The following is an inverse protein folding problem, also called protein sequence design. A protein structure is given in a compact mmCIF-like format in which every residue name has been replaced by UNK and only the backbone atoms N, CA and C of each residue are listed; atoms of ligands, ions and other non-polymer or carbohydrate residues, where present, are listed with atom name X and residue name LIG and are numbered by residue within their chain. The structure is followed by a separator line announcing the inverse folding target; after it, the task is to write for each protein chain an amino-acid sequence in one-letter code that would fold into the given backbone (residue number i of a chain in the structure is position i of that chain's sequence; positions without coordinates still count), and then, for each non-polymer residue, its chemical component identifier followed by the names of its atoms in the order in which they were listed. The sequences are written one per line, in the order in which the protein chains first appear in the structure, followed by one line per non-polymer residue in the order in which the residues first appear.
data_IF_178145612209
#
_entry.id   IF_178145612209
#
_cell.length_a   1.000
_cell.length_b   1.000
_cell.length_c   1.000
_cell.angle_alpha   90.00
_cell.angle_beta   90.00
_cell.angle_gamma   90.00
#
_symmetry.space_group_name_H-M   'P 1'
#
loop_
_entity.id
_entity.type
_entity.pdbx_description
1 polymer ?
#
# COMPACT_ATOMS: atom_id res chain seq x y z
N UNK A 1 12.24 61.94 -35.15
CA UNK A 1 11.82 62.10 -33.49
C UNK A 1 9.81 61.39 -33.57
N UNK A 2 9.41 60.33 -33.71
CA UNK A 2 8.07 60.35 -33.88
C UNK A 2 8.07 59.27 -32.09
N UNK A 3 7.95 59.36 -31.45
CA UNK A 3 7.81 58.17 -30.42
C UNK A 3 6.01 58.09 -30.19
N UNK A 4 6.11 56.73 -30.61
CA UNK A 4 4.56 56.08 -30.48
C UNK A 4 4.63 55.33 -29.80
N UNK A 5 3.81 55.52 -28.04
CA UNK A 5 4.00 54.47 -27.50
C UNK A 5 3.60 53.12 -27.35
N UNK A 6 3.47 52.44 -27.94
CA UNK A 6 2.76 50.71 -27.88
C UNK A 6 2.11 50.65 -26.25
N UNK A 7 0.94 50.63 -26.07
CA UNK A 7 -0.05 50.30 -25.52
C UNK A 7 -0.20 48.74 -25.62
N UNK A 8 0.71 48.55 -24.44
CA UNK A 8 0.53 46.20 -24.33
C UNK A 8 -0.66 46.19 -23.57
N UNK A 9 -1.14 45.88 -23.79
CA UNK A 9 -2.66 45.70 -23.60
C UNK A 9 -2.10 44.00 -22.44
N UNK A 10 -2.03 44.56 -21.48
CA UNK A 10 -2.39 42.81 -20.46
C UNK A 10 -3.38 41.96 -20.40
N UNK A 11 -3.85 41.35 -20.36
CA UNK A 11 -5.07 40.50 -20.04
C UNK A 11 -4.67 40.24 -19.06
N UNK A 12 -4.84 40.41 -17.61
CA UNK A 12 -4.44 39.96 -16.07
C UNK A 12 -6.28 38.50 -16.29
N UNK A 13 -6.24 37.24 -16.65
CA UNK A 13 -7.05 36.06 -16.15
C UNK A 13 -7.09 36.07 -14.65
N UNK A 14 -8.24 37.07 -14.68
CA UNK A 14 -8.47 36.81 -13.12
C UNK A 14 -9.42 35.97 -13.32
N UNK A 15 -8.67 34.56 -12.63
CA UNK A 15 -9.47 33.33 -12.17
C UNK A 15 -10.27 33.20 -11.18
N UNK A 16 -12.24 33.54 -11.79
CA UNK A 16 -13.16 33.99 -10.46
C UNK A 16 -13.21 32.73 -9.28
N UNK A 17 -12.91 33.66 -8.60
CA UNK A 17 -13.28 31.85 -7.10
C UNK A 17 -14.26 32.23 -6.95
N UNK A 18 -14.89 30.88 -7.17
CA UNK A 18 -15.82 30.30 -7.23
C UNK A 18 -16.62 29.84 -5.93
N UNK A 19 -17.39 30.22 -5.50
CA UNK A 19 -17.86 29.80 -4.09
C UNK A 19 -18.86 28.39 -4.41
N UNK A 20 -18.93 27.41 -3.77
CA UNK A 20 -20.05 26.58 -4.27
C UNK A 20 -20.73 25.48 -2.95
N UNK A 21 -22.01 25.36 -2.73
CA UNK A 21 -22.49 25.18 -1.56
C UNK A 21 -23.49 23.63 -1.61
N UNK A 22 -23.42 22.99 -1.24
CA UNK A 22 -24.21 21.64 -1.16
C UNK A 22 -24.70 21.09 0.25
N UNK A 23 -26.01 20.98 -0.55
CA UNK A 23 -26.28 20.25 1.59
C UNK A 23 -26.76 18.69 0.85
N UNK A 24 -26.71 17.83 1.59
CA UNK A 24 -26.11 16.77 1.91
C UNK A 24 -27.21 16.26 2.68
N UNK A 25 -28.01 14.70 2.28
CA UNK A 25 -28.33 14.24 3.89
C UNK A 25 -28.42 12.64 3.12
N UNK A 26 -28.30 11.88 4.05
CA UNK A 26 -28.29 10.44 3.90
C UNK A 26 -28.90 9.65 5.26
N UNK A 27 -29.29 8.19 4.18
CA UNK A 27 -30.34 7.05 5.53
C UNK A 27 -29.32 6.11 5.04
N UNK A 28 -29.27 4.86 5.91
CA UNK A 28 -28.17 3.94 5.92
C UNK A 28 -28.77 2.88 6.65
N UNK A 29 -29.08 1.25 6.18
CA UNK A 29 -29.92 0.32 6.85
C UNK A 29 -28.26 -0.97 7.65
N UNK A 30 -28.11 -1.28 7.94
CA UNK A 30 -27.37 -2.40 8.07
C UNK A 30 -28.01 -3.88 9.05
N UNK A 31 -27.08 -5.18 8.93
CA UNK A 31 -27.99 -6.41 9.11
C UNK A 31 -26.86 -6.82 9.44
N UNK A 32 -26.48 -7.95 9.84
CA UNK A 32 -25.39 -9.01 10.36
C UNK A 32 -26.18 -10.70 10.28
N UNK A 33 -25.76 -11.46 9.55
CA UNK A 33 -26.46 -12.80 9.32
C UNK A 33 -24.74 -13.42 10.00
N UNK A 34 -25.00 -14.60 10.69
CA UNK A 34 -24.17 -15.36 11.19
C UNK A 34 -24.33 -17.05 10.31
N UNK A 35 -23.71 -17.66 10.23
CA UNK A 35 -23.17 -19.00 9.87
C UNK A 35 -22.02 -19.61 10.08
N UNK A 36 -22.73 -20.79 11.02
CA UNK A 36 -21.59 -21.47 11.79
C UNK A 36 -22.01 -22.65 11.61
N UNK A 37 -20.25 -23.61 11.46
CA UNK A 37 -20.38 -24.87 10.79
C UNK A 37 -19.34 -25.59 11.66
N UNK A 38 -19.37 -26.89 12.31
CA UNK A 38 -18.95 -27.47 13.24
C UNK A 38 -18.47 -29.06 12.85
N UNK A 39 -17.30 -28.97 12.09
CA UNK A 39 -16.57 -30.09 11.57
C UNK A 39 -16.33 -30.96 12.81
N UNK A 40 -15.65 -30.17 14.23
CA UNK A 40 -15.22 -31.11 14.93
C UNK A 40 -13.78 -32.83 14.12
N UNK A 41 -13.20 -32.25 13.50
CA UNK A 41 -12.05 -33.10 12.65
C UNK A 41 -10.94 -32.00 13.20
N UNK A 42 -9.50 -32.60 12.85
CA UNK A 42 -8.69 -31.95 12.11
C UNK A 42 -8.35 -30.99 13.43
N UNK A 43 -8.73 -30.96 14.37
CA UNK A 43 -8.70 -29.66 16.09
C UNK A 43 -9.20 -28.43 15.31
N UNK A 44 -10.36 -28.93 14.45
CA UNK A 44 -10.74 -27.62 14.00
C UNK A 44 -12.54 -27.84 14.80
N UNK A 45 -12.83 -26.92 15.73
CA UNK A 45 -14.29 -26.92 16.37
C UNK A 45 -15.50 -26.27 15.89
N UNK A 46 -15.20 -25.35 14.76
CA UNK A 46 -16.02 -24.54 14.38
C UNK A 46 -15.16 -23.52 13.36
N UNK A 47 -16.17 -23.58 12.03
CA UNK A 47 -15.69 -22.07 11.24
C UNK A 47 -16.74 -21.30 11.40
N UNK A 48 -16.60 -20.23 11.31
CA UNK A 48 -17.95 -19.27 11.21
C UNK A 48 -17.66 -18.14 10.01
N UNK A 49 -18.80 -17.51 9.38
CA UNK A 49 -18.67 -16.79 8.79
C UNK A 49 -19.96 -15.59 8.53
N UNK A 50 -19.38 -14.70 8.83
CA UNK A 50 -20.10 -13.13 9.39
C UNK A 50 -20.54 -12.26 8.21
N UNK A 51 -22.28 -12.42 7.35
CA UNK A 51 -22.27 -11.16 6.81
C UNK A 51 -22.46 -10.07 6.79
N UNK A 52 -22.08 -8.64 6.59
CA UNK A 52 -22.81 -7.63 7.07
C UNK A 52 -22.61 -6.87 5.84
N UNK A 53 -24.33 -6.76 5.34
CA UNK A 53 -24.68 -6.41 3.98
C UNK A 53 -24.89 -4.63 4.85
N UNK A 54 -24.77 -3.59 4.12
CA UNK A 54 -25.40 -2.69 4.64
C UNK A 54 -25.62 -1.92 3.14
N UNK A 55 -26.65 -1.14 3.12
CA UNK A 55 -27.86 -0.02 2.62
C UNK A 55 -27.34 1.03 2.51
N UNK A 56 -27.15 2.22 1.85
CA UNK A 56 -27.28 3.40 2.01
C UNK A 56 -27.61 4.55 1.21
N UNK A 57 -28.63 5.09 1.20
CA UNK A 57 -29.22 6.04 0.37
C UNK A 57 -28.61 7.50 0.87
N UNK A 58 -28.15 8.30 0.03
CA UNK A 58 -27.30 9.51 -0.24
C UNK A 58 -28.21 10.47 -0.99
N UNK A 59 -28.66 11.59 -0.81
CA UNK A 59 -28.91 12.57 -1.71
C UNK A 59 -28.41 14.05 -1.48
N UNK A 60 -27.60 14.71 -2.57
CA UNK A 60 -27.02 15.36 -2.46
C UNK A 60 -27.56 16.60 -3.50
N UNK A 61 -27.98 17.51 -3.30
CA UNK A 61 -28.58 18.84 -3.93
C UNK A 61 -27.64 20.15 -3.65
N UNK A 62 -26.72 20.66 -5.05
CA UNK A 62 -26.14 22.37 -5.50
C UNK A 62 -27.25 22.87 -4.71
N UNK A 63 -26.80 23.95 -3.65
CA UNK A 63 -27.57 25.21 -2.89
C UNK A 63 -27.47 25.91 -3.54
N UNK A 64 -25.80 26.60 -4.09
CA UNK A 64 -25.17 27.57 -4.97
C UNK A 64 -24.02 26.96 -5.80
N UNK A 65 -23.65 27.84 -6.42
CA UNK A 65 -22.28 28.02 -7.22
C UNK A 65 -22.29 27.62 -8.62
N UNK A 66 -21.60 27.69 -9.60
CA UNK A 66 -21.78 27.29 -11.14
C UNK A 66 -20.55 25.71 -11.16
N UNK A 67 -20.87 25.43 -12.19
CA UNK A 67 -19.98 23.86 -12.53
C UNK A 67 -20.35 22.96 -11.51
N UNK A 68 -21.00 23.15 -10.29
CA UNK A 68 -21.86 21.46 -9.97
C UNK A 68 -23.10 20.80 -10.24
N UNK A 69 -23.06 19.61 -10.35
CA UNK A 69 -24.35 18.84 -10.39
C UNK A 69 -25.54 19.29 -9.67
N UNK A 70 -26.64 20.27 -10.45
CA UNK A 70 -27.67 20.15 -9.62
C UNK A 70 -28.44 19.50 -8.38
N UNK A 71 -28.57 18.05 -8.33
CA UNK A 71 -28.69 17.08 -8.16
C UNK A 71 -27.70 15.59 -7.84
N UNK A 72 -27.81 14.92 -6.90
CA UNK A 72 -27.35 13.68 -6.87
C UNK A 72 -28.19 12.57 -6.15
N UNK A 73 -28.63 11.28 -6.59
CA UNK A 73 -29.23 10.46 -5.20
C UNK A 73 -28.36 9.05 -5.38
N UNK A 74 -27.55 8.74 -4.76
CA UNK A 74 -26.85 7.87 -4.75
C UNK A 74 -27.30 6.59 -4.14
N UNK A 75 -27.33 5.66 -4.21
CA UNK A 75 -27.71 3.78 -3.65
C UNK A 75 -26.99 3.75 -3.28
N UNK A 76 -26.44 2.97 -2.23
CA UNK A 76 -24.60 2.31 -2.09
C UNK A 76 -25.26 0.89 -1.35
N UNK A 77 -24.62 -0.33 -2.03
CA UNK A 77 -24.42 -1.58 -1.18
C UNK A 77 -23.28 -1.75 -0.80
N UNK A 78 -22.79 -2.25 0.36
CA UNK A 78 -21.59 -3.11 0.99
C UNK A 78 -22.05 -4.04 1.52
N UNK A 79 -21.10 -4.83 1.33
CA UNK A 79 -21.28 -6.36 1.51
C UNK A 79 -19.53 -6.88 2.15
N UNK A 80 -19.87 -7.15 3.38
CA UNK A 80 -18.38 -7.91 4.40
C UNK A 80 -18.69 -8.81 4.90
N UNK A 81 -17.79 -9.45 4.07
CA UNK A 81 -17.77 -10.80 4.78
C UNK A 81 -16.66 -11.56 5.36
N UNK A 82 -16.53 -11.81 6.57
CA UNK A 82 -15.43 -12.41 7.45
C UNK A 82 -15.20 -13.73 7.88
N UNK A 83 -14.76 -14.27 7.36
CA UNK A 83 -14.22 -15.63 7.62
C UNK A 83 -13.50 -16.27 8.59
N UNK A 84 -13.78 -17.01 9.44
CA UNK A 84 -13.28 -17.44 10.90
C UNK A 84 -13.04 -18.89 11.30
N UNK A 85 -12.50 -19.38 12.01
CA UNK A 85 -12.20 -20.74 12.18
C UNK A 85 -11.46 -20.97 14.06
N UNK A 86 -11.97 -21.44 14.71
CA UNK A 86 -11.89 -21.82 15.99
C UNK A 86 -11.32 -23.41 15.85
N UNK A 87 -9.96 -23.09 16.36
CA UNK A 87 -9.49 -24.25 16.61
C UNK A 87 -9.14 -24.45 18.27
N UNK A 88 -9.01 -25.70 18.78
CA UNK A 88 -8.84 -26.32 19.94
C UNK A 88 -7.46 -26.80 19.74
N UNK A 89 -6.52 -26.49 20.67
CA UNK A 89 -5.25 -26.75 20.94
C UNK A 89 -5.38 -28.01 21.80
N UNK A 90 -4.62 -29.14 21.90
CA UNK A 90 -4.43 -30.21 22.61
C UNK A 90 -3.79 -29.52 23.98
N UNK A 91 -3.47 -28.46 24.43
CA UNK A 91 -2.77 -28.34 25.21
C UNK A 91 -3.26 -26.76 26.36
N UNK A 92 -4.24 -26.27 25.37
CA UNK A 92 -5.11 -25.14 25.94
C UNK A 92 -6.31 -25.80 26.22
N UNK A 93 -7.23 -25.80 27.25
CA UNK A 93 -8.42 -25.98 27.57
C UNK A 93 -9.20 -24.96 26.73
N UNK A 94 -8.78 -23.33 26.32
CA UNK A 94 -9.15 -22.62 25.41
C UNK A 94 -9.01 -22.50 24.25
N UNK A 95 -9.93 -22.63 23.07
CA UNK A 95 -10.11 -22.73 21.92
C UNK A 95 -9.65 -21.44 21.46
N UNK A 96 -8.67 -21.72 20.16
CA UNK A 96 -8.08 -20.69 19.88
C UNK A 96 -9.26 -19.74 18.42
N UNK A 97 -8.96 -18.77 18.90
CA UNK A 97 -10.22 -18.15 16.98
C UNK A 97 -8.59 -17.41 16.50
N UNK A 98 -9.31 -17.43 14.91
CA UNK A 98 -7.95 -17.29 13.81
C UNK A 98 -8.93 -16.77 13.01
N UNK A 99 -8.50 -15.59 12.22
CA UNK A 99 -9.60 -14.71 11.60
C UNK A 99 -9.14 -15.45 10.13
N UNK A 100 -9.38 -16.30 9.71
CA UNK A 100 -9.05 -16.23 7.99
C UNK A 100 -9.13 -15.21 6.58
N UNK A 101 -10.60 -14.99 6.36
CA UNK A 101 -10.30 -14.13 5.59
C UNK A 101 -11.22 -12.77 5.35
N UNK A 102 -11.10 -11.74 5.15
CA UNK A 102 -11.93 -11.04 4.51
C UNK A 102 -12.14 -10.57 3.45
N UNK A 103 -13.73 -10.36 3.23
CA UNK A 103 -13.86 -10.30 1.47
C UNK A 103 -15.08 -9.30 0.89
N UNK A 104 -14.87 -8.14 0.63
CA UNK A 104 -15.56 -6.92 0.58
C UNK A 104 -15.96 -7.32 -0.71
N UNK A 105 -17.29 -6.76 -1.10
CA UNK A 105 -18.10 -6.75 -2.28
C UNK A 105 -18.44 -5.20 -2.37
N UNK A 106 -18.43 -4.19 -2.98
CA UNK A 106 -19.61 -2.85 -2.92
C UNK A 106 -20.06 -2.35 -4.17
N UNK A 107 -21.09 -1.85 -4.37
CA UNK A 107 -21.33 -1.23 -5.63
C UNK A 107 -22.56 -0.19 -5.78
N UNK A 108 -22.73 1.31 -6.14
CA UNK A 108 -23.74 1.90 -6.01
C UNK A 108 -24.55 2.37 -7.28
N UNK A 109 -25.61 2.93 -7.18
CA UNK A 109 -26.51 3.01 -8.17
C UNK A 109 -27.25 4.58 -8.04
N UNK A 110 -26.56 5.54 -9.36
CA UNK A 110 -26.76 6.79 -9.18
C UNK A 110 -28.17 6.91 -10.07
N UNK A 111 -29.04 7.18 -9.02
CA UNK A 111 -30.98 7.62 -9.84
C UNK A 111 -30.93 8.87 -10.23
N UNK A 112 -30.01 9.47 -10.50
CA UNK A 112 -29.98 10.63 -10.99
C UNK A 112 -29.34 10.91 -12.54
N UNK A 113 -28.87 9.79 -12.71
CA UNK A 113 -28.15 9.64 -14.34
C UNK A 113 -29.32 9.32 -15.36
N UNK A 114 -28.70 9.65 -16.39
CA UNK A 114 -29.70 8.93 -17.67
C UNK A 114 -29.40 7.98 -17.89
N UNK A 115 -27.87 7.01 -18.02
CA UNK A 115 -27.77 5.97 -18.78
C UNK A 115 -26.21 5.81 -17.54
N UNK A 116 -25.34 4.56 -17.58
CA UNK A 116 -24.90 4.06 -16.90
C UNK A 116 -24.78 4.60 -15.19
N UNK A 117 -25.74 3.86 -15.14
CA UNK A 117 -26.81 4.21 -13.32
C UNK A 117 -25.53 2.97 -12.44
N UNK A 118 -25.38 2.12 -12.78
CA UNK A 118 -24.87 1.53 -11.69
C UNK A 118 -23.59 2.01 -11.80
N UNK A 119 -22.57 1.69 -10.86
CA UNK A 119 -21.13 1.88 -10.62
C UNK A 119 -20.16 0.71 -11.14
N UNK A 120 -19.11 0.29 -11.15
CA UNK A 120 -18.22 -1.02 -11.23
C UNK A 120 -18.61 -1.53 -9.49
N UNK A 121 -18.86 -2.89 -9.61
CA UNK A 121 -19.15 -3.83 -8.66
C UNK A 121 -17.03 -4.14 -7.99
N UNK A 122 -17.06 -3.38 -6.97
CA UNK A 122 -15.71 -3.60 -6.30
C UNK A 122 -15.87 -4.66 -4.85
N UNK A 123 -14.67 -5.70 -5.28
CA UNK A 123 -14.09 -6.36 -4.49
C UNK A 123 -12.92 -6.13 -4.03
N UNK A 124 -13.12 -6.42 -2.63
CA UNK A 124 -12.06 -6.68 -2.17
C UNK A 124 -11.79 -7.71 -1.12
N UNK A 125 -10.32 -8.47 -0.84
CA UNK A 125 -9.95 -9.36 -0.58
C UNK A 125 -8.67 -9.38 1.07
N UNK A 126 -8.56 -9.60 1.63
CA UNK A 126 -7.34 -9.88 2.71
C UNK A 126 -7.44 -11.04 3.61
N UNK A 127 -6.35 -11.91 3.38
CA UNK A 127 -5.73 -12.93 4.44
C UNK A 127 -4.69 -12.67 4.82
N UNK A 128 -4.32 -13.24 6.16
CA UNK A 128 -3.35 -12.89 7.09
C UNK A 128 -2.84 -14.02 7.90
N UNK A 129 -2.07 -14.94 7.00
CA UNK A 129 -1.79 -16.57 7.98
C UNK A 129 -0.65 -16.54 8.76
N UNK A 130 -1.29 -16.12 10.25
CA UNK A 130 -0.70 -15.77 11.09
C UNK A 130 0.30 -14.29 11.11
N UNK A 131 1.33 -14.11 11.56
CA UNK A 131 2.83 -13.36 11.33
C UNK A 131 3.97 -13.45 9.61
N UNK A 132 3.13 -14.73 9.21
CA UNK A 132 3.77 -14.96 8.31
C UNK A 132 3.27 -14.64 6.84
N UNK A 133 3.05 -14.70 6.43
CA UNK A 133 1.65 -14.15 5.20
C UNK A 133 0.95 -13.19 5.23
N UNK A 134 0.85 -12.26 4.52
CA UNK A 134 -0.50 -11.31 4.34
C UNK A 134 -0.64 -11.29 2.94
N UNK A 135 -1.79 -11.62 2.38
CA UNK A 135 -2.70 -11.67 1.25
C UNK A 135 -2.95 -10.22 1.05
N UNK A 136 -3.35 -9.86 0.21
CA UNK A 136 -4.11 -8.70 -0.26
C UNK A 136 -5.31 -8.89 -1.39
N UNK A 137 -5.85 -8.01 -2.05
CA UNK A 137 -5.92 -7.78 -3.29
C UNK A 137 -7.44 -7.14 -3.43
N UNK A 138 -7.95 -6.43 -5.00
CA UNK A 138 -8.98 -6.17 -5.22
C UNK A 138 -9.40 -5.97 -6.56
N UNK A 139 -10.49 -6.24 -7.03
CA UNK A 139 -11.29 -6.28 -8.26
C UNK A 139 -12.10 -5.10 -8.57
N UNK A 140 -12.18 -4.54 -10.09
CA UNK A 140 -13.49 -4.29 -10.40
C UNK A 140 -13.83 -4.46 -11.99
N UNK A 141 -15.36 -4.37 -11.66
CA UNK A 141 -16.14 -5.52 -12.99
C UNK A 141 -17.02 -3.67 -13.17
N UNK A 142 -16.99 -3.83 -14.73
CA UNK A 142 -17.99 -3.13 -15.21
C UNK A 142 -18.76 -4.52 -15.45
N UNK A 143 -20.07 -3.35 -15.02
CA UNK A 143 -21.53 -4.33 -15.70
C UNK A 143 -22.49 -4.03 -16.82
N UNK A 144 -21.48 -3.01 -18.05
CA UNK A 144 -22.06 -2.67 -19.14
C UNK A 144 -21.23 -2.92 -20.18
N UNK A 145 -21.73 -3.21 -21.59
CA UNK A 145 -21.02 -3.58 -22.37
C UNK A 145 -20.34 -2.63 -23.00
N UNK A 146 -19.12 -2.65 -23.86
CA UNK A 146 -18.19 -1.95 -24.50
C UNK A 146 -18.28 -1.75 -25.95
N UNK A 147 -19.06 -0.95 -26.53
CA UNK A 147 -19.43 -0.72 -27.65
C UNK A 147 -17.77 -0.31 -28.44
N UNK A 148 -17.68 -1.07 -29.44
CA UNK A 148 -15.75 -1.01 -30.05
C UNK A 148 -16.21 0.03 -31.23
N UNK A 149 -17.69 0.16 -31.43
CA UNK A 149 -18.24 1.00 -32.84
C UNK A 149 -18.02 2.46 -32.19
N UNK A 150 -18.70 2.76 -31.44
CA UNK A 150 -18.21 3.56 -30.34
C UNK A 150 -17.40 4.37 -29.48
N UNK A 151 -16.43 3.42 -29.49
CA UNK A 151 -15.53 3.42 -28.57
C UNK A 151 -15.89 3.45 -27.25
N UNK A 152 -16.98 3.28 -26.26
CA UNK A 152 -17.11 3.61 -25.03
C UNK A 152 -18.19 2.56 -24.54
N UNK A 153 -18.34 2.46 -23.27
CA UNK A 153 -19.23 1.83 -22.45
C UNK A 153 -20.78 2.28 -22.63
N UNK A 154 -21.93 1.25 -23.01
CA UNK A 154 -23.18 1.92 -23.65
C UNK A 154 -24.26 1.21 -22.96
N UNK A 155 -24.79 1.72 -22.32
CA UNK A 155 -26.29 1.40 -21.59
C UNK A 155 -27.04 -0.01 -21.72
N UNK A 156 -25.62 -0.70 -21.77
CA UNK A 156 -26.53 -2.74 -22.06
C UNK A 156 -25.88 -3.53 -21.48
N UNK A 157 -26.44 -3.99 -19.81
CA UNK A 157 -26.11 -4.99 -19.62
C UNK A 157 -25.05 -5.98 -20.13
N UNK A 158 -23.55 -6.43 -19.47
CA UNK A 158 -23.09 -7.70 -20.06
C UNK A 158 -23.77 -9.00 -19.66
N UNK A 159 -24.44 -8.88 -18.39
CA UNK A 159 -25.22 -9.85 -18.38
C UNK A 159 -26.47 -10.80 -18.90
N UNK A 160 -27.11 -9.54 -19.67
CA UNK A 160 -28.26 -9.72 -20.42
C UNK A 160 -28.08 -10.12 -22.08
N UNK A 161 -26.69 -9.45 -22.56
CA UNK A 161 -26.80 -9.39 -23.72
C UNK A 161 -25.59 -10.97 -23.81
N UNK A 162 -24.55 -11.02 -23.47
CA UNK A 162 -23.58 -11.84 -23.20
C UNK A 162 -23.54 -13.04 -22.30
N UNK A 163 -24.40 -12.93 -21.39
CA UNK A 163 -24.46 -14.10 -19.91
C UNK A 163 -22.89 -13.85 -18.95
N UNK A 164 -22.21 -12.47 -19.72
CA UNK A 164 -21.48 -12.45 -18.58
C UNK A 164 -21.33 -10.86 -17.55
N UNK A 165 -21.21 -11.83 -16.15
CA UNK A 165 -21.56 -10.67 -14.93
C UNK A 165 -20.54 -9.18 -15.33
N UNK A 166 -19.80 -9.13 -15.53
CA UNK A 166 -18.73 -8.21 -15.65
C UNK A 166 -17.57 -8.33 -17.00
N UNK A 167 -17.11 -7.11 -17.02
CA UNK A 167 -15.54 -7.01 -17.84
C UNK A 167 -15.05 -5.96 -16.40
N UNK A 168 -13.54 -6.88 -16.05
CA UNK A 168 -12.52 -6.64 -15.43
C UNK A 168 -11.88 -5.55 -15.99
N UNK A 169 -11.89 -4.41 -15.26
CA UNK A 169 -11.73 -3.21 -15.27
C UNK A 169 -9.98 -2.94 -14.80
N UNK A 170 -10.18 -3.45 -13.17
CA UNK A 170 -8.93 -3.58 -12.31
C UNK A 170 -8.70 -4.79 -11.75
N UNK A 171 -7.08 -5.16 -11.42
CA UNK A 171 -7.42 -5.91 -10.66
C UNK A 171 -5.60 -5.67 -9.70
N UNK A 172 -5.79 -5.83 -8.66
CA UNK A 172 -4.40 -5.75 -7.75
C UNK A 172 -4.76 -6.57 -6.99
N UNK A 173 -2.98 -7.48 -6.29
CA UNK A 173 -2.80 -8.32 -5.16
C UNK A 173 -1.82 -7.95 -5.14
N UNK A 174 -1.52 -8.56 -3.81
CA UNK A 174 -0.11 -7.43 -2.92
C UNK A 174 0.17 -9.35 -1.72
N UNK A 175 1.43 -9.74 -1.60
CA UNK A 175 1.45 -10.56 -1.53
C UNK A 175 2.99 -10.32 -0.38
N UNK A 176 2.85 -10.54 0.86
CA UNK A 176 4.08 -9.75 1.67
C UNK A 176 4.38 -11.20 2.62
N UNK A 177 5.63 -11.28 2.73
CA UNK A 177 6.12 -12.11 3.98
C UNK A 177 7.17 -11.88 4.57
N UNK A 178 7.46 -11.80 5.90
CA UNK A 178 8.61 -11.66 6.88
C UNK A 178 9.01 -12.32 7.78
N UNK A 179 10.24 -12.81 7.64
CA UNK A 179 10.83 -13.60 8.72
C UNK A 179 11.82 -13.05 9.55
N UNK A 180 11.49 -13.25 10.59
CA UNK A 180 12.90 -12.19 11.64
C UNK A 180 13.57 -13.91 12.37
N UNK A 181 14.64 -13.45 12.72
CA UNK A 181 15.42 -14.39 13.48
C UNK A 181 14.73 -13.80 15.10
N UNK A 182 14.98 -14.96 16.49
CA UNK A 182 14.63 -14.58 17.34
C UNK A 182 15.85 -13.09 18.20
N UNK A 183 14.88 -12.08 18.89
CA UNK A 183 15.96 -11.20 19.25
C UNK A 183 17.16 -11.99 20.22
N UNK A 184 18.47 -11.68 20.49
CA UNK A 184 19.28 -12.36 21.32
C UNK A 184 19.31 -10.82 22.39
N UNK A 185 18.72 -12.22 23.36
CA UNK A 185 18.71 -11.81 24.82
C UNK A 185 19.96 -11.48 25.07
N UNK A 186 20.03 -10.28 26.01
CA UNK A 186 21.32 -9.60 26.23
C UNK A 186 21.46 -10.27 27.61
N UNK A 187 23.22 -10.43 27.61
CA UNK A 187 23.00 -10.70 29.06
C UNK A 187 22.77 -9.89 30.08
N UNK A 188 22.06 -10.23 31.39
CA UNK A 188 21.20 -9.31 32.25
C UNK A 188 22.64 -8.61 32.74
N UNK A 189 23.01 -7.46 32.60
CA UNK A 189 23.62 -6.53 33.03
C UNK A 189 23.46 -5.93 34.00
N UNK A 190 23.37 -6.65 35.06
CA UNK A 190 22.90 -5.96 36.71
C UNK A 190 23.92 -4.67 36.30
N UNK A 191 22.55 -3.83 37.11
CA UNK A 191 23.27 -2.63 37.58
C UNK A 191 23.42 -1.04 37.12
N UNK A 192 22.03 -0.03 36.39
CA UNK A 192 22.80 1.30 36.79
C UNK A 192 20.76 1.43 36.81
N UNK A 193 20.25 2.53 37.95
CA UNK A 193 18.89 2.41 38.01
C UNK A 193 18.76 3.70 36.72
N UNK A 194 17.87 2.94 35.88
CA UNK A 194 17.67 4.94 35.02
C UNK A 194 16.12 5.61 35.50
N UNK A 195 16.32 6.40 36.31
CA UNK A 195 15.70 7.77 36.51
C UNK A 195 16.04 8.45 35.67
N UNK A 196 15.34 8.92 34.49
CA UNK A 196 14.71 9.90 33.51
C UNK A 196 13.52 9.49 33.15
N UNK A 197 12.62 10.54 33.11
CA UNK A 197 11.86 10.83 32.05
C UNK A 197 11.22 10.09 30.92
N UNK A 198 10.01 9.22 31.81
CA UNK A 198 8.57 8.74 31.32
C UNK A 198 7.60 9.88 31.03
N UNK A 199 7.92 10.95 29.89
CA UNK A 199 6.54 11.57 29.45
C UNK A 199 6.58 11.66 27.95
N UNK A 200 5.55 11.00 27.46
CA UNK A 200 4.76 11.02 25.94
C UNK A 200 4.76 9.77 25.44
N UNK A 201 3.88 8.90 26.01
CA UNK A 201 2.99 7.74 25.41
C UNK A 201 1.87 8.56 24.75
N UNK A 202 1.68 8.34 24.05
CA UNK A 202 0.19 8.52 22.83
C UNK A 202 0.37 9.62 21.67
N UNK A 203 0.53 9.30 19.95
CA UNK A 203 0.10 8.33 19.44
C UNK A 203 0.37 7.43 19.01
N UNK A 204 -0.71 6.35 18.59
CA UNK A 204 -1.24 5.61 17.85
C UNK A 204 -1.30 5.95 16.21
N UNK A 205 0.09 5.87 15.62
CA UNK A 205 -0.11 5.82 14.11
C UNK A 205 -0.71 4.83 13.71
N UNK A 206 -2.32 5.33 13.55
CA UNK A 206 -2.98 4.17 12.60
C UNK A 206 -2.06 3.99 11.19
N UNK A 207 -2.04 2.53 10.32
CA UNK A 207 -1.49 2.30 9.19
C UNK A 207 -1.72 3.48 7.68
N UNK A 208 -0.44 3.64 7.79
CA UNK A 208 -0.71 4.34 6.57
C UNK A 208 1.10 4.15 6.23
N UNK A 209 1.47 2.90 4.76
CA UNK A 209 2.02 2.71 3.90
C UNK A 209 3.36 4.43 4.04
N UNK A 210 3.93 3.87 4.13
CA UNK A 210 4.71 5.71 3.48
C UNK A 210 4.63 5.83 1.86
N UNK A 211 4.02 6.40 1.56
CA UNK A 211 4.26 6.72 0.07
C UNK A 211 5.85 6.63 -0.55
N UNK A 212 6.53 6.28 -1.44
CA UNK A 212 7.63 6.36 -1.77
C UNK A 212 7.78 7.53 -2.27
N UNK A 213 8.07 7.88 -1.13
CA UNK A 213 8.77 9.95 -1.37
C UNK A 213 10.20 9.34 -2.42
N UNK A 214 10.58 10.11 -2.95
CA UNK A 214 11.69 10.61 -3.61
C UNK A 214 12.20 11.71 -2.68
N UNK A 215 12.66 11.34 -1.42
CA UNK A 215 12.76 12.50 -0.65
C UNK A 215 14.27 12.15 -0.88
N UNK A 216 15.08 12.97 -0.96
CA UNK A 216 16.52 12.87 -0.96
C UNK A 216 16.64 12.88 0.78
N UNK A 217 16.41 11.94 1.68
CA UNK A 217 16.43 12.11 3.21
C UNK A 217 18.36 12.39 3.29
N UNK A 218 18.12 13.36 3.40
CA UNK A 218 19.66 13.80 4.31
C UNK A 218 19.84 12.81 5.54
N UNK A 219 20.82 12.27 5.64
CA UNK A 219 21.52 11.83 6.17
C UNK A 219 21.87 11.54 7.64
N UNK A 220 20.95 12.54 7.91
CA UNK A 220 20.93 13.09 9.43
C UNK A 220 19.80 12.27 10.24
N UNK A 221 18.69 12.07 9.28
CA UNK A 221 17.71 11.30 10.13
C UNK A 221 17.16 10.16 10.20
N UNK A 222 18.45 9.03 10.07
CA UNK A 222 18.51 7.64 10.37
C UNK A 222 18.98 7.24 11.53
N UNK A 223 17.60 6.02 12.77
CA UNK A 223 18.10 5.72 13.28
C UNK A 223 19.14 4.87 13.15
N UNK A 224 20.11 4.51 14.54
CA UNK A 224 21.08 3.65 14.26
C UNK A 224 20.99 2.04 14.33
N UNK A 225 21.86 1.59 13.65
CA UNK A 225 21.44 -0.02 13.71
C UNK A 225 21.03 -0.71 15.03
N UNK A 226 19.88 -1.56 14.78
CA UNK A 226 19.53 -2.38 16.15
C UNK A 226 20.28 -3.62 15.92
N UNK A 227 21.20 -4.28 16.40
CA UNK A 227 21.67 -4.95 16.47
C UNK A 227 21.19 -6.52 16.75
N UNK A 228 20.35 -6.25 17.40
CA UNK A 228 19.17 -7.11 18.32
C UNK A 228 18.52 -8.22 17.72
N UNK A 229 18.16 -8.06 16.43
CA UNK A 229 17.54 -9.10 15.60
C UNK A 229 18.65 -9.55 14.77
N UNK A 230 19.11 -10.83 14.21
CA UNK A 230 20.05 -11.58 14.00
C UNK A 230 19.80 -11.23 12.82
N UNK A 231 18.76 -11.68 12.35
CA UNK A 231 18.77 -11.09 10.84
C UNK A 231 16.77 -10.76 10.49
N UNK A 232 16.51 -10.38 9.19
CA UNK A 232 14.89 -9.85 8.63
C UNK A 232 14.93 -10.08 7.44
N UNK A 233 14.22 -11.06 7.16
CA UNK A 233 13.90 -11.59 5.60
C UNK A 233 11.94 -11.07 5.25
N UNK A 234 12.31 -9.66 4.14
CA UNK A 234 10.83 -9.41 3.52
C UNK A 234 11.38 -9.77 2.08
N UNK A 235 9.94 -10.52 1.92
CA UNK A 235 9.46 -10.38 0.61
C UNK A 235 8.07 -9.90 0.32
N UNK A 236 7.94 -9.30 -0.70
CA UNK A 236 6.68 -8.69 -1.52
C UNK A 236 6.54 -9.37 -2.67
N UNK A 237 5.26 -9.09 -3.15
CA UNK A 237 5.42 -9.64 -4.53
C UNK A 237 3.58 -8.48 -4.91
N UNK A 238 3.69 -7.58 -5.75
CA UNK A 238 2.73 -6.71 -5.84
C UNK A 238 2.24 -7.45 -7.67
N UNK A 239 1.42 -7.51 -8.35
CA UNK A 239 0.67 -7.56 -9.39
C UNK A 239 -0.68 -6.11 -9.18
N UNK A 240 -0.58 -5.69 -10.21
CA UNK A 240 -1.78 -4.60 -10.94
C UNK A 240 -2.14 -4.54 -12.59
N UNK A 241 -3.28 -4.83 -12.70
CA UNK A 241 -4.09 -4.79 -14.01
C UNK A 241 -4.47 -3.30 -13.81
N UNK A 242 -4.38 -2.66 -14.95
CA UNK A 242 -6.01 -1.76 -15.05
C UNK A 242 -6.33 -1.88 -16.68
N UNK A 243 -7.78 -1.86 -17.18
CA UNK A 243 -8.21 -2.08 -18.41
C UNK A 243 -9.28 -1.79 -18.46
N UNK A 244 -9.54 -0.37 -18.07
CA UNK A 244 -10.84 0.63 -18.27
C UNK A 244 -11.77 0.07 -19.85
N UNK A 245 -11.01 0.21 -20.71
CA UNK A 245 -11.27 -0.45 -22.23
C UNK A 245 -10.94 -1.64 -22.05
N UNK A 246 -11.42 -2.89 -22.47
CA UNK A 246 -11.17 -4.28 -22.62
C UNK A 246 -10.34 -4.23 -23.63
N UNK A 247 -9.75 -3.20 -24.52
CA UNK A 247 -8.61 -3.88 -25.63
C UNK A 247 -7.57 -3.17 -25.14
N UNK A 248 -6.94 -2.51 -24.15
CA UNK A 248 -5.60 -2.01 -23.86
C UNK A 248 -5.60 -2.25 -22.11
N UNK A 249 -4.46 -3.31 -22.43
CA UNK A 249 -3.97 -4.21 -20.59
C UNK A 249 -2.83 -3.48 -20.34
N UNK A 250 -2.74 -2.36 -19.46
CA UNK A 250 -2.05 -1.89 -18.83
C UNK A 250 -1.17 -3.00 -17.51
N UNK A 251 -0.35 -3.27 -17.07
CA UNK A 251 0.21 -4.73 -16.26
C UNK A 251 1.30 -4.44 -15.50
N UNK A 252 1.51 -4.30 -14.30
CA UNK A 252 2.81 -4.35 -13.81
C UNK A 252 2.78 -5.28 -12.36
N UNK A 253 4.00 -5.99 -12.30
CA UNK A 253 4.09 -7.23 -11.62
C UNK A 253 5.58 -7.29 -11.03
N UNK A 254 5.60 -7.28 -9.69
CA UNK A 254 7.08 -6.61 -8.88
C UNK A 254 6.98 -7.73 -7.93
N UNK A 255 8.48 -8.35 -7.53
CA UNK A 255 8.88 -8.84 -6.53
C UNK A 255 9.84 -8.37 -5.95
N UNK A 256 9.85 -8.11 -4.86
CA UNK A 256 11.20 -7.54 -3.96
C UNK A 256 11.49 -8.29 -2.56
N UNK A 257 12.48 -8.73 -2.44
CA UNK A 257 13.38 -9.09 -1.92
C UNK A 257 14.46 -8.23 -1.09
N UNK A 258 14.10 -8.66 0.42
CA UNK A 258 15.28 -7.76 1.41
C UNK A 258 15.39 -8.21 2.44
N UNK A 259 17.30 -8.77 2.58
CA UNK A 259 17.74 -9.33 3.65
C UNK A 259 18.40 -8.40 4.14
N UNK A 260 18.24 -8.48 5.49
CA UNK A 260 19.06 -7.64 6.64
C UNK A 260 19.53 -8.69 7.76
N UNK A 261 21.08 -8.82 7.97
CA UNK A 261 21.61 -9.59 9.06
C UNK A 261 22.89 -9.18 9.67
N UNK A 262 23.07 -9.53 11.24
CA UNK A 262 24.02 -9.36 11.54
C UNK A 262 24.86 -10.42 11.81
N UNK A 263 26.13 -10.00 10.65
CA UNK A 263 27.53 -10.98 10.49
C UNK A 263 27.57 -11.35 11.42
N UNK A 264 28.19 -10.16 12.77
CA UNK A 264 28.89 -10.41 13.94
C UNK A 264 28.24 -8.86 14.94
N UNK A 265 28.75 -9.04 15.92
CA UNK A 265 27.56 -7.68 17.23
C UNK A 265 28.23 -6.62 16.25
N UNK A 266 29.20 -6.07 15.53
CA UNK A 266 30.13 -4.71 15.06
C UNK A 266 29.45 -4.84 13.45
N UNK A 267 28.92 -5.92 12.61
CA UNK A 267 28.90 -6.22 11.07
C UNK A 267 27.46 -6.17 10.57
N UNK A 268 26.84 -5.38 9.91
CA UNK A 268 25.29 -5.43 9.74
C UNK A 268 25.67 -5.32 8.02
N UNK A 269 24.69 -6.54 7.46
CA UNK A 269 24.71 -6.33 6.45
C UNK A 269 23.55 -6.42 5.90
N UNK A 270 23.08 -5.25 4.51
CA UNK A 270 21.89 -5.05 3.90
C UNK A 270 21.66 -5.77 2.51
N UNK A 271 20.75 -6.42 2.30
CA UNK A 271 20.80 -6.48 0.63
C UNK A 271 19.16 -6.48 0.16
N UNK A 272 18.77 -6.36 -1.32
CA UNK A 272 17.70 -5.65 -1.59
C UNK A 272 17.97 -6.39 -3.09
N UNK A 273 17.18 -6.81 -3.54
CA UNK A 273 16.35 -7.08 -5.02
C UNK A 273 15.13 -7.07 -5.22
N UNK A 274 15.24 -6.74 -6.41
CA UNK A 274 13.52 -6.27 -7.39
C UNK A 274 13.75 -6.82 -8.75
N UNK A 275 12.46 -7.33 -8.88
CA UNK A 275 12.22 -7.88 -10.38
C UNK A 275 10.77 -7.63 -10.74
N UNK A 276 11.08 -6.63 -12.11
CA UNK A 276 9.58 -6.53 -12.95
C UNK A 276 9.51 -7.83 -13.49
N UNK A 277 8.29 -8.35 -13.25
CA UNK A 277 7.97 -9.75 -14.35
C UNK A 277 7.42 -9.49 -15.71
N UNK A 278 6.76 -7.73 -15.66
CA UNK A 278 6.04 -7.93 -16.96
C UNK A 278 7.37 -7.43 -18.15
N UNK A 279 8.09 -6.55 -17.31
CA UNK A 279 9.11 -5.94 -18.67
C UNK A 279 10.36 -7.48 -18.72
N UNK A 280 10.50 -8.30 -17.83
CA UNK A 280 11.33 -9.09 -17.52
C UNK A 280 12.58 -8.63 -16.95
N UNK A 281 12.98 -7.50 -16.27
CA UNK A 281 13.85 -6.91 -15.85
C UNK A 281 14.28 -7.04 -14.24
N UNK A 282 15.59 -7.30 -14.72
CA UNK A 282 15.88 -7.01 -12.56
C UNK A 282 16.21 -5.49 -12.88
N UNK A 283 15.72 -5.07 -11.38
CA UNK A 283 15.38 -3.60 -10.88
C UNK A 283 17.01 -3.97 -9.62
N UNK A 284 17.73 -3.12 -9.95
CA UNK A 284 19.01 -2.72 -9.09
C UNK A 284 18.80 -3.44 -7.65
N UNK A 285 20.06 -4.34 -7.85
CA UNK A 285 20.10 -5.07 -6.75
C UNK A 285 21.18 -4.03 -5.96
N UNK A 286 20.85 -4.33 -4.56
CA UNK A 286 21.86 -3.57 -3.83
C UNK A 286 22.81 -4.43 -2.53
N UNK A 287 23.81 -3.78 -2.09
CA UNK A 287 24.28 -4.71 -0.93
C UNK A 287 24.92 -3.20 -0.11
N UNK A 288 24.74 -3.09 0.86
CA UNK A 288 25.03 -2.64 2.16
C UNK A 288 25.62 -2.90 3.26
N UNK A 289 26.69 -2.45 3.18
CA UNK A 289 27.52 -3.39 4.30
C UNK A 289 27.48 -2.11 5.68
N UNK A 290 27.49 -2.56 6.97
CA UNK A 290 28.16 -0.80 7.83
C UNK A 290 28.78 -1.97 8.61
N UNK A 291 29.74 -1.70 9.49
CA UNK A 291 30.75 -1.71 10.33
C UNK A 291 30.68 -0.93 11.28
N UNK A 292 31.24 -1.01 12.57
CA UNK A 292 31.18 -0.26 13.60
C UNK A 292 32.71 -0.18 13.95
N UNK A 293 32.90 0.48 14.05
CA UNK A 293 35.08 0.50 14.35
C UNK A 293 35.33 1.56 15.71
N UNK A 294 34.38 1.50 15.94
CA UNK A 294 34.30 2.06 18.25
C UNK A 294 34.44 3.62 17.61
N UNK A 295 34.95 4.26 17.31
CA UNK A 295 35.16 5.89 16.85
C UNK A 295 34.82 5.96 15.36
N UNK A 296 34.60 5.06 14.52
CA UNK A 296 34.10 5.31 13.41
C UNK A 296 33.32 4.46 12.95
N UNK A 297 32.31 4.49 11.82
CA UNK A 297 31.37 4.05 10.92
C UNK A 297 31.76 4.15 9.63
N UNK A 298 32.25 2.47 9.08
CA UNK A 298 32.04 2.31 7.83
C UNK A 298 30.71 1.75 7.25
N UNK A 299 30.59 2.19 5.98
CA UNK A 299 29.70 2.54 5.06
C UNK A 299 29.64 2.05 3.59
N UNK A 300 29.71 0.58 3.05
CA UNK A 300 30.10 0.19 1.79
C UNK A 300 28.24 0.11 1.24
N UNK A 301 28.53 0.47 0.33
CA UNK A 301 27.12 0.23 -0.74
C UNK A 301 27.40 -0.08 -1.60
N UNK A 302 27.17 -0.91 -2.82
CA UNK A 302 27.21 -1.34 -4.37
C UNK A 302 25.89 -2.37 -4.52
N UNK A 303 26.03 -1.45 -5.98
CA UNK A 303 25.13 -1.38 -6.81
C UNK A 303 25.69 -2.64 -8.17
N UNK A 304 25.87 -3.96 -8.16
CA UNK A 304 26.47 -5.09 -8.85
C UNK A 304 25.80 -4.98 -10.62
N UNK A 305 24.81 -4.45 -10.87
CA UNK A 305 24.14 -4.35 -11.85
C UNK A 305 23.42 -2.95 -11.78
N UNK A 306 22.66 -2.85 -13.01
CA UNK A 306 21.59 -1.99 -13.58
C UNK A 306 22.34 -0.15 -13.85
N UNK A 307 21.31 0.64 -14.03
CA UNK A 307 22.06 2.35 -14.17
C UNK A 307 22.61 3.02 -13.26
N UNK A 308 22.65 2.22 -12.01
CA UNK A 308 23.58 2.52 -10.86
C UNK A 308 24.88 1.94 -10.65
N UNK A 309 24.87 1.04 -11.75
CA UNK A 309 25.71 0.19 -11.47
C UNK A 309 27.41 1.10 -11.14
N UNK A 310 28.02 0.56 -9.45
CA UNK A 310 29.21 1.02 -8.92
C UNK A 310 28.64 0.83 -7.85
N UNK A 311 30.12 1.23 -6.83
CA UNK A 311 29.74 1.45 -5.18
C UNK A 311 30.60 2.58 -4.73
N UNK A 312 29.73 3.01 -3.79
CA UNK A 312 29.97 3.89 -2.40
C UNK A 312 30.62 3.70 -1.08
N UNK A 313 32.06 3.74 -0.92
CA UNK A 313 32.75 3.80 0.25
C UNK A 313 32.55 4.77 1.05
N UNK A 314 31.92 5.08 2.33
CA UNK A 314 31.66 5.87 3.12
C UNK A 314 32.93 5.83 4.72
N UNK A 315 33.55 6.33 5.02
CA UNK A 315 34.03 6.46 6.65
C UNK A 315 33.72 7.78 7.42
N UNK A 316 32.82 7.52 8.42
CA UNK A 316 32.77 9.08 9.09
C UNK A 316 33.01 8.62 10.57
N UNK A 317 33.60 9.48 11.46
CA UNK A 317 33.41 10.01 12.81
C UNK A 317 31.79 9.60 13.46
N UNK A 318 31.75 8.98 14.22
CA UNK A 318 30.69 8.55 15.03
C UNK A 318 30.42 10.42 16.04
N UNK A 319 31.92 11.01 16.63
CA UNK A 319 31.21 12.15 17.41
C UNK A 319 30.70 13.38 16.74
N UNK A 320 29.08 13.66 17.18
CA UNK A 320 28.83 15.15 16.90
C UNK A 320 29.20 15.90 16.59
N UNK A 321 30.53 16.34 17.07
CA UNK A 321 31.47 17.62 16.95
C UNK A 321 32.53 17.46 15.56
N UNK A 322 32.41 16.18 15.09
CA UNK A 322 33.13 16.45 14.17
C UNK A 322 32.77 15.39 12.78
N UNK A 323 31.44 15.56 12.63
CA UNK A 323 31.31 14.73 11.55
C UNK A 323 31.31 15.54 10.24
N UNK A 324 31.93 16.45 10.06
CA UNK A 324 32.76 16.77 8.71
C UNK A 324 33.93 15.87 8.20
N UNK A 325 34.63 15.09 8.90
CA UNK A 325 35.04 14.39 8.98
C UNK A 325 34.81 12.89 8.54
N UNK A 326 34.70 13.12 7.01
CA UNK A 326 34.61 11.99 6.52
C UNK A 326 35.51 11.83 4.99
N UNK A 327 36.04 10.55 5.06
CA UNK A 327 36.39 9.89 3.41
C UNK A 327 35.04 8.91 2.77
N UNK A 328 35.22 9.42 1.57
CA UNK A 328 34.04 9.11 0.42
C UNK A 328 35.06 8.78 -0.57
N UNK A 329 35.09 7.47 -0.76
CA UNK A 329 35.62 6.55 -2.52
C UNK A 329 34.33 6.33 -2.87
N UNK A 330 34.06 6.34 -4.02
CA UNK A 330 32.92 5.65 -5.11
C UNK A 330 33.49 5.59 -6.47
N UNK A 331 33.09 4.66 -7.24
CA UNK A 331 32.87 4.61 -8.87
C UNK A 331 31.71 4.60 -9.13
N UNK A 332 31.42 5.39 -10.53
CA UNK A 332 30.35 5.22 -10.91
C UNK A 332 30.90 5.25 -12.39
N UNK A 333 30.30 4.47 -12.99
CA UNK A 333 30.00 4.60 -14.77
C UNK A 333 28.92 5.73 -14.98
N UNK A 334 29.75 6.87 -15.41
CA UNK A 334 29.13 8.37 -15.70
C UNK A 334 28.65 7.74 -17.27
N UNK A 335 27.91 6.53 -17.58
CA UNK A 335 26.88 6.82 -18.93
C UNK A 335 26.85 7.90 -19.39
N UNK A 336 27.17 9.18 -20.30
CA UNK A 336 26.37 9.17 -21.77
C UNK A 336 25.61 8.88 -22.48
N UNK A 337 24.23 9.25 -21.96
CA UNK A 337 23.22 8.95 -23.30
C UNK A 337 22.35 9.80 -22.99
#
# INVERSE_FOLDING_TARGET
MRDRTDSTITMQTTNPQSIAGNLSTGISASTRFYGIFQPGAFGITAFRHTVNPTLGLTYSKQVYGENMRKYSMLGSFNMSNNFEMKVQSSDTVDAQKIQLMNVGMGFSYDFAKDSLNFSEVSLSYRTDIGQYLGISGGASYNLYEFDRTVNRRVNRYLLSEHGKFGDLTSVSLSLSTSFRGEKKQAPATQGVPANVQAEQAGVSSTGLTPPVRQSYQTIYDREEADFSIPWNLTLSFTFSQSQADPRFKFRSSSANASLSFNLTELWQIGTFASYDFVNKKHFVPSVDVTRDLHCWTMRFTWYPMGIREGYKLELRVKAPQLQDIKVTKQNAQRGIY
#
